data_IF_214735621062
#
_entry.id   IF_214735621062
#
_cell.length_a   1.000
_cell.length_b   1.000
_cell.length_c   1.000
_cell.angle_alpha   90.00
_cell.angle_beta   90.00
_cell.angle_gamma   90.00
#
_symmetry.space_group_name_H-M   'P 1'
#
loop_
_entity.id
_entity.type
_entity.pdbx_description
1 polymer ?
#
# COMPACT_ATOMS: atom_id res chain seq x y z
N UNK A 1 -5.06 9.26 -2.04
CA UNK A 1 -4.45 8.54 -2.91
C UNK A 1 -4.53 7.10 -2.55
N UNK A 2 -4.14 6.63 -0.85
CA UNK A 2 -3.97 5.33 -0.47
C UNK A 2 -5.47 4.51 -0.02
N UNK A 3 -6.15 5.61 0.49
CA UNK A 3 -7.61 4.84 0.67
C UNK A 3 -8.46 4.01 -0.72
N UNK A 4 -7.86 5.10 -1.81
CA UNK A 4 -8.44 4.52 -3.31
C UNK A 4 -8.02 3.42 -3.24
N UNK A 5 -6.63 2.80 -3.27
CA UNK A 5 -5.97 1.67 -2.87
C UNK A 5 -6.83 0.65 -2.96
N UNK A 6 -6.83 0.89 -1.73
CA UNK A 6 -7.56 0.20 -0.26
C UNK A 6 -9.03 -0.43 -0.80
N UNK A 7 -9.49 0.54 -1.27
CA UNK A 7 -11.12 0.23 -1.73
C UNK A 7 -10.86 -0.31 -3.05
N UNK A 8 -9.70 -0.41 -3.66
CA UNK A 8 -9.70 -0.98 -5.43
C UNK A 8 -9.40 -2.59 -4.87
N UNK A 9 -8.47 -2.65 -4.27
CA UNK A 9 -7.42 -3.79 -3.90
C UNK A 9 -8.65 -4.54 -2.92
N UNK A 10 -9.95 -4.09 -1.93
CA UNK A 10 -10.88 -4.88 -1.42
C UNK A 10 -11.85 -5.15 -2.82
N UNK A 11 -12.07 -4.37 -3.56
CA UNK A 11 -13.48 -4.71 -4.56
C UNK A 11 -12.29 -5.92 -5.21
N UNK A 12 -11.00 -6.06 -5.72
CA UNK A 12 -10.52 -7.33 -6.20
C UNK A 12 -10.51 -8.50 -5.62
N UNK A 13 -10.18 -8.53 -4.45
CA UNK A 13 -10.38 -9.88 -3.81
C UNK A 13 -11.58 -9.98 -3.55
N UNK A 14 -12.68 -9.14 -3.53
CA UNK A 14 -14.10 -9.71 -3.52
C UNK A 14 -14.95 -10.07 -4.69
N UNK A 15 -14.34 -9.70 -5.80
CA UNK A 15 -14.70 -9.83 -6.97
C UNK A 15 -13.80 -11.57 -7.35
N UNK A 16 -13.25 -11.93 -7.18
CA UNK A 16 -11.94 -13.75 -7.10
C UNK A 16 -10.76 -12.85 -8.22
N UNK A 17 -10.53 -11.77 -8.60
CA UNK A 17 -9.88 -11.14 -9.25
C UNK A 17 -8.44 -11.43 -9.11
N UNK A 18 -8.01 -11.25 -7.51
CA UNK A 18 -6.93 -11.64 -7.33
C UNK A 18 -7.29 -12.70 -5.91
N UNK A 19 -6.55 -13.16 -5.41
CA UNK A 19 -6.19 -14.38 -4.38
C UNK A 19 -6.40 -13.64 -2.90
N UNK A 20 -5.76 -12.54 -2.53
CA UNK A 20 -5.55 -12.25 -1.49
C UNK A 20 -5.24 -10.60 -1.30
N UNK A 21 -6.16 -9.72 -0.34
CA UNK A 21 -5.71 -8.54 0.03
C UNK A 21 -5.83 -8.12 1.11
N UNK A 22 -5.05 -7.53 2.39
CA UNK A 22 -4.79 -7.00 3.20
C UNK A 22 -5.56 -5.77 3.18
N UNK A 23 -6.40 -5.78 3.85
CA UNK A 23 -7.11 -4.17 4.42
C UNK A 23 -6.24 -3.62 5.42
N UNK A 24 -5.96 -2.32 5.18
CA UNK A 24 -5.17 -1.15 6.31
C UNK A 24 -6.24 -0.21 6.57
N UNK A 25 -7.83 -0.15 6.31
CA UNK A 25 -8.32 0.54 6.98
C UNK A 25 -8.44 1.24 7.98
N UNK A 26 -7.93 2.66 8.57
CA UNK A 26 -7.94 3.24 9.41
C UNK A 26 -5.99 3.48 9.77
N UNK A 27 -5.57 2.80 8.98
CA UNK A 27 -3.91 2.82 9.36
C UNK A 27 -3.27 3.56 8.24
N UNK A 28 -3.58 4.67 7.21
CA UNK A 28 -3.35 5.40 6.84
C UNK A 28 -2.52 6.39 7.01
N UNK A 29 -3.21 7.31 8.09
CA UNK A 29 -2.61 8.51 8.43
C UNK A 29 -0.88 7.86 9.26
N UNK A 30 -0.74 7.06 9.91
CA UNK A 30 0.07 6.58 10.66
C UNK A 30 1.51 6.38 9.53
N UNK A 31 0.91 5.45 8.64
CA UNK A 31 2.09 5.46 7.49
C UNK A 31 2.21 6.14 6.50
N UNK A 32 1.73 6.78 6.44
CA UNK A 32 1.76 8.36 6.16
C UNK A 32 2.49 9.44 6.85
N UNK A 33 2.30 9.46 7.98
CA UNK A 33 2.85 10.06 8.98
C UNK A 33 4.67 9.76 8.90
N UNK A 34 4.61 8.47 8.86
CA UNK A 34 6.04 7.79 9.57
C UNK A 34 6.90 7.93 7.82
N UNK A 35 6.17 7.60 6.87
CA UNK A 35 7.50 7.66 6.01
C UNK A 35 7.75 9.07 5.67
N UNK A 36 6.70 10.11 5.84
CA UNK A 36 7.53 11.66 5.66
C UNK A 36 8.29 12.09 6.70
N UNK A 37 8.13 11.55 8.34
CA UNK A 37 9.17 11.62 8.86
C UNK A 37 10.59 11.38 8.48
N UNK A 38 10.48 10.22 7.65
CA UNK A 38 11.73 9.56 7.21
C UNK A 38 12.55 10.08 6.01
N UNK A 39 14.20 10.11 6.25
CA UNK A 39 15.22 10.41 5.16
C UNK A 39 14.63 9.49 4.14
N UNK A 40 15.03 10.11 2.09
CA UNK A 40 15.25 9.95 1.40
C UNK A 40 15.73 8.27 1.22
N UNK A 41 17.00 8.25 2.30
CA UNK A 41 17.95 7.27 2.31
C UNK A 41 17.69 6.29 3.28
N UNK A 42 16.46 6.38 4.56
CA UNK A 42 16.41 5.62 5.55
C UNK A 42 15.67 4.23 4.92
N UNK A 43 16.26 3.31 5.79
CA UNK A 43 15.43 1.45 4.89
C UNK A 43 14.23 1.34 6.18
N UNK A 44 13.05 1.07 4.90
CA UNK A 44 12.01 0.78 5.35
C UNK A 44 11.67 -1.03 5.22
N UNK A 45 12.03 -1.66 6.76
CA UNK A 45 11.70 -3.04 6.78
C UNK A 45 10.03 -2.52 6.98
N UNK A 46 9.52 -3.72 5.96
CA UNK A 46 7.68 -3.16 5.61
C UNK A 46 6.63 -4.60 5.59
N UNK A 47 6.05 -4.41 6.82
CA UNK A 47 5.27 -5.95 6.88
C UNK A 47 4.21 -5.53 5.73
N UNK A 48 2.77 -6.22 5.96
CA UNK A 48 2.03 -6.46 5.19
C UNK A 48 0.95 -5.63 4.71
N UNK A 49 0.96 -4.22 5.53
CA UNK A 49 -0.05 -2.86 5.87
C UNK A 49 1.03 -1.73 5.13
N UNK A 50 2.10 -1.82 5.42
CA UNK A 50 2.88 -0.46 5.22
C UNK A 50 3.34 -0.18 3.46
N UNK A 51 1.95 -0.16 3.08
CA UNK A 51 1.82 -0.02 1.25
C UNK A 51 1.98 1.78 1.43
N UNK A 52 1.84 2.55 1.99
CA UNK A 52 2.32 3.62 2.11
C UNK A 52 3.68 4.13 1.39
N UNK A 53 4.46 3.04 2.03
CA UNK A 53 6.28 3.38 1.61
C UNK A 53 6.00 3.11 0.23
N UNK A 54 5.16 2.04 -0.96
CA UNK A 54 5.63 2.02 -2.17
C UNK A 54 5.65 2.98 -2.66
N UNK A 55 4.13 3.91 -2.38
CA UNK A 55 3.66 4.80 -3.28
C UNK A 55 4.71 5.77 -2.84
N UNK A 56 4.83 6.56 -2.05
CA UNK A 56 5.36 7.37 -1.49
C UNK A 56 6.94 7.44 -1.64
N UNK A 57 7.66 6.55 -1.98
CA UNK A 57 8.97 6.37 -2.42
C UNK A 57 9.05 6.02 -4.00
N UNK A 58 7.97 6.37 -4.99
CA UNK A 58 8.08 6.51 -6.01
C UNK A 58 7.37 5.61 -7.03
N UNK A 59 7.47 4.23 -6.26
CA UNK A 59 6.83 3.08 -7.06
C UNK A 59 5.59 3.71 -7.55
N UNK A 60 5.19 3.07 -9.16
CA UNK A 60 3.95 3.31 -9.84
C UNK A 60 2.76 2.36 -9.11
N UNK A 61 1.69 2.88 -9.49
CA UNK A 61 0.77 1.59 -8.88
C UNK A 61 0.34 0.69 -9.81
N UNK A 62 1.04 0.42 -11.16
CA UNK A 62 1.45 -0.94 -11.57
C UNK A 62 2.47 -1.68 -11.38
N UNK A 63 3.34 -1.10 -10.76
CA UNK A 63 4.76 -2.84 -9.86
C UNK A 63 3.45 -2.75 -8.86
N UNK A 64 3.20 -2.01 -8.11
CA UNK A 64 1.90 -2.32 -7.16
C UNK A 64 1.33 -3.55 -6.87
N UNK A 65 0.33 -2.93 -7.90
CA UNK A 65 -1.00 -4.05 -8.19
C UNK A 65 -0.11 -5.33 -8.84
N UNK A 66 0.83 -5.31 -9.53
CA UNK A 66 1.83 -6.60 -10.26
C UNK A 66 1.67 -7.79 -9.42
N UNK A 67 2.22 -6.96 -7.61
CA UNK A 67 2.27 -7.74 -6.62
C UNK A 67 1.08 -8.99 -6.71
N UNK A 68 -0.62 -8.58 -7.01
CA UNK A 68 -1.33 -9.39 -6.92
C UNK A 68 -1.95 -10.58 -7.83
N UNK A 69 -1.59 -10.13 -8.79
CA UNK A 69 -1.37 -10.66 -10.18
C UNK A 69 -0.52 -11.73 -10.53
#
# INVERSE_FOLDING_TARGET
LLRAIEERGWKLQRSGRIAFWIPMRGQEGYQVGAVHAMHDNDWIFRGHREMAAWILRGASLEKLFAQFF
#
